data_IF_659673080797
#
_entry.id   IF_659673080797
#
_cell.length_a   1.000
_cell.length_b   1.000
_cell.length_c   1.000
_cell.angle_alpha   90.00
_cell.angle_beta   90.00
_cell.angle_gamma   90.00
#
_symmetry.space_group_name_H-M   'P 1'
#
loop_
_entity.id
_entity.type
_entity.pdbx_description
1 polymer ?
#
# COMPACT_ATOMS: atom_id res chain seq x y z
N UNK A 1 -9.77 21.01 -2.69
CA UNK A 1 -9.48 19.34 -2.16
C UNK A 1 -8.33 18.56 -3.03
N UNK A 2 -7.49 17.98 -2.20
CA UNK A 2 -6.46 16.80 -2.64
C UNK A 2 -6.87 16.66 -4.38
N UNK A 3 -7.72 15.94 -4.35
CA UNK A 3 -8.33 15.88 -6.50
C UNK A 3 -7.91 17.20 -6.94
N UNK A 4 -8.30 18.45 -6.38
CA UNK A 4 -8.58 19.64 -7.47
C UNK A 4 -7.11 19.73 -7.82
N UNK A 5 -6.37 19.99 -6.56
CA UNK A 5 -4.69 20.25 -6.12
C UNK A 5 -4.02 19.19 -7.30
N UNK A 6 -4.50 18.03 -7.68
CA UNK A 6 -3.68 17.26 -8.72
C UNK A 6 -4.48 17.30 -10.39
N UNK A 7 -5.30 18.37 -10.28
CA UNK A 7 -5.77 18.40 -11.97
C UNK A 7 -4.81 19.25 -12.84
N UNK A 8 -3.78 20.02 -11.69
CA UNK A 8 -2.55 20.37 -12.32
C UNK A 8 -1.26 20.31 -12.04
N UNK A 9 -1.11 18.72 -12.08
CA UNK A 9 -0.23 18.17 -11.56
C UNK A 9 -0.01 16.86 -12.77
N UNK A 10 1.35 16.52 -12.64
CA UNK A 10 1.94 15.00 -13.37
C UNK A 10 1.56 13.77 -12.62
N UNK A 11 0.91 13.84 -11.37
CA UNK A 11 0.49 12.97 -10.63
C UNK A 11 -0.51 12.36 -10.59
N UNK A 12 -1.32 10.69 -10.63
CA UNK A 12 -2.60 10.34 -10.18
C UNK A 12 -3.02 10.03 -9.26
N UNK A 13 -4.15 10.11 -8.74
CA UNK A 13 -4.86 10.43 -7.42
C UNK A 13 -4.22 9.02 -6.44
N UNK A 14 -4.11 7.93 -6.85
CA UNK A 14 -4.23 6.89 -6.09
C UNK A 14 -2.75 6.45 -6.15
N UNK A 15 -1.36 6.86 -6.45
CA UNK A 15 -0.18 6.69 -6.01
C UNK A 15 0.25 7.66 -4.98
N UNK A 16 -0.72 8.58 -5.17
CA UNK A 16 -0.97 10.36 -4.40
C UNK A 16 -1.08 9.78 -3.03
N UNK A 17 -2.26 9.22 -3.20
CA UNK A 17 -3.05 8.66 -1.68
C UNK A 17 -2.20 7.52 -1.16
N UNK A 18 -1.87 6.46 -2.21
CA UNK A 18 -0.39 5.36 -1.57
C UNK A 18 0.62 6.19 -0.73
N UNK A 19 1.36 7.31 -1.56
CA UNK A 19 2.53 8.21 -1.20
C UNK A 19 1.87 9.04 0.56
N UNK A 20 1.18 9.36 0.55
CA UNK A 20 0.50 10.07 2.00
C UNK A 20 0.28 9.22 2.91
N UNK A 21 0.29 8.15 2.46
CA UNK A 21 -0.77 6.99 3.36
C UNK A 21 0.63 6.51 4.27
N UNK A 22 1.82 5.66 3.23
CA UNK A 22 3.00 5.56 3.51
C UNK A 22 3.49 6.50 4.16
N UNK A 23 3.96 7.59 3.73
CA UNK A 23 4.28 8.86 4.63
C UNK A 23 3.81 8.89 6.17
N UNK A 24 2.55 8.94 6.57
CA UNK A 24 1.76 9.01 7.45
C UNK A 24 2.44 7.96 8.39
N UNK A 25 2.44 6.63 7.83
CA UNK A 25 2.55 5.47 8.28
C UNK A 25 4.12 5.36 9.18
N UNK A 26 5.13 6.24 8.19
CA UNK A 26 6.60 5.63 8.37
C UNK A 26 7.15 6.66 9.39
N UNK A 27 6.12 7.62 9.65
CA UNK A 27 6.35 8.62 10.50
C UNK A 27 6.13 8.24 12.56
N UNK A 28 5.36 7.41 12.14
CA UNK A 28 5.03 6.89 13.82
C UNK A 28 5.99 5.33 13.80
N UNK A 29 6.05 5.39 15.02
CA UNK A 29 7.37 3.87 15.03
C UNK A 29 6.28 3.01 15.43
N UNK A 30 5.16 3.05 16.34
CA UNK A 30 4.09 2.13 16.35
C UNK A 30 3.41 1.49 15.23
N UNK A 31 3.44 2.10 14.19
CA UNK A 31 2.93 1.78 12.54
C UNK A 31 3.75 1.35 12.17
N UNK A 32 5.17 0.54 12.52
CA UNK A 32 6.04 0.34 12.20
C UNK A 32 6.72 -0.90 13.16
N UNK A 33 6.26 -1.27 13.61
CA UNK A 33 6.36 -2.50 14.81
C UNK A 33 6.13 -3.83 14.09
N UNK A 34 6.88 -5.09 14.28
CA UNK A 34 6.58 -6.45 13.87
C UNK A 34 7.26 -7.40 15.14
N UNK A 35 7.09 -8.55 15.36
CA UNK A 35 7.92 -9.45 15.88
C UNK A 35 8.71 -9.93 14.69
N UNK A 36 10.04 -9.91 15.04
CA UNK A 36 11.11 -10.96 14.69
C UNK A 36 12.06 -11.34 15.17
N UNK A 37 12.00 -12.88 15.17
CA UNK A 37 13.02 -13.66 15.55
C UNK A 37 12.69 -13.39 17.37
N UNK A 38 10.94 -13.45 17.45
CA UNK A 38 10.83 -13.47 19.00
C UNK A 38 10.55 -12.39 19.83
N UNK A 39 11.55 -11.11 18.73
CA UNK A 39 11.81 -10.21 19.90
C UNK A 39 10.48 -8.98 19.11
N UNK A 40 10.15 -7.78 19.57
CA UNK A 40 9.44 -6.49 19.45
C UNK A 40 10.55 -5.55 18.82
N UNK A 41 10.50 -5.41 17.51
CA UNK A 41 11.11 -4.71 16.98
C UNK A 41 10.29 -3.32 16.29
N UNK A 42 10.71 -2.91 15.55
CA UNK A 42 10.79 -1.05 14.62
C UNK A 42 11.17 -1.41 13.90
N UNK A 43 10.70 -1.36 11.86
CA UNK A 43 11.21 -1.32 11.49
C UNK A 43 11.74 -0.07 10.68
N UNK A 44 13.26 0.44 10.68
CA UNK A 44 13.41 1.95 9.58
C UNK A 44 12.61 2.16 9.29
N UNK A 45 11.91 1.30 7.79
CA UNK A 45 10.67 1.96 7.30
C UNK A 45 10.03 1.14 6.47
N UNK A 46 8.69 1.12 6.21
CA UNK A 46 7.99 0.09 5.51
C UNK A 46 7.27 0.52 4.64
N UNK A 47 7.37 -0.41 3.49
CA UNK A 47 6.81 -0.11 2.19
C UNK A 47 5.18 -0.77 1.79
N UNK A 48 4.49 0.34 1.18
CA UNK A 48 3.30 0.21 0.87
C UNK A 48 3.06 -1.37 -0.24
N UNK A 49 2.24 -1.89 0.35
CA UNK A 49 2.02 -2.55 -0.55
C UNK A 49 0.19 -2.41 -0.73
N UNK A 50 -0.19 -2.46 -1.92
CA UNK A 50 -1.15 -1.98 -2.71
C UNK A 50 -1.92 -2.47 -3.78
N UNK A 51 -3.38 -2.75 -3.70
CA UNK A 51 -4.20 -3.44 -4.56
C UNK A 51 -4.26 -3.06 -6.21
N UNK A 52 -4.33 -3.83 -7.33
CA UNK A 52 -4.24 -3.38 -8.93
C UNK A 52 -5.71 -4.40 -9.42
N UNK A 53 -6.57 -3.81 -9.44
CA UNK A 53 -7.45 -4.36 -10.15
C UNK A 53 -7.51 -4.76 -11.64
N UNK A 54 -8.17 -6.08 -12.24
CA UNK A 54 -7.73 -6.45 -13.53
C UNK A 54 -9.31 -7.05 -14.31
N UNK A 55 -9.27 -6.00 -14.52
CA UNK A 55 -11.50 -5.64 -15.32
C UNK A 55 -11.70 -7.19 -15.97
N UNK A 56 -10.78 -7.51 -17.10
CA UNK A 56 -11.03 -8.83 -17.78
C UNK A 56 -11.39 -9.56 -16.92
N UNK A 57 -10.64 -10.25 -15.91
CA UNK A 57 -10.82 -11.41 -15.00
C UNK A 57 -11.40 -10.95 -13.70
N UNK A 58 -11.48 -10.00 -13.53
CA UNK A 58 -12.74 -9.40 -12.38
C UNK A 58 -11.85 -9.91 -11.18
N UNK A 59 -10.27 -9.59 -11.03
CA UNK A 59 -9.92 -10.00 -10.39
C UNK A 59 -8.78 -9.20 -9.61
N UNK A 60 -7.84 -8.84 -8.29
CA UNK A 60 -6.86 -8.29 -7.91
C UNK A 60 -5.65 -8.86 -8.10
N UNK A 61 -4.59 -7.76 -8.01
CA UNK A 61 -3.14 -8.58 -7.17
C UNK A 61 -2.50 -7.41 -6.44
N UNK A 62 -1.73 -7.80 -5.59
CA UNK A 62 -1.14 -6.88 -4.67
C UNK A 62 0.44 -7.00 -5.13
N UNK A 63 0.61 -5.70 -5.00
CA UNK A 63 2.21 -4.94 -5.78
C UNK A 63 2.50 -4.01 -4.17
N UNK A 64 3.96 -4.26 -4.14
CA UNK A 64 4.53 -3.71 -3.40
C UNK A 64 5.66 -2.95 -4.06
N UNK A 65 5.85 -1.54 -3.81
CA UNK A 65 6.71 -0.59 -3.72
C UNK A 65 7.57 -0.13 -2.84
N UNK A 66 8.95 0.12 -3.21
CA UNK A 66 10.00 0.88 -1.99
C UNK A 66 9.70 2.25 -1.70
N UNK A 67 9.41 2.71 -0.57
CA UNK A 67 8.88 3.61 -0.25
C UNK A 67 10.01 4.87 -0.12
N UNK A 68 9.71 5.88 -0.64
CA UNK A 68 10.71 7.03 -0.28
C UNK A 68 9.79 8.29 0.53
N UNK A 69 10.84 9.53 1.20
CA UNK A 69 10.29 10.49 1.60
C UNK A 69 10.36 11.55 0.84
N UNK A 70 10.46 11.45 -0.15
CA UNK A 70 10.55 12.26 -1.65
C UNK A 70 9.76 11.56 -2.39
N UNK A 71 8.72 12.73 -2.80
CA UNK A 71 7.38 12.23 -3.65
C UNK A 71 7.72 12.02 -5.05
N UNK A 72 8.59 12.60 -5.75
CA UNK A 72 9.11 12.22 -7.19
C UNK A 72 9.92 10.82 -6.98
N UNK A 73 10.65 10.49 -6.10
CA UNK A 73 11.58 9.25 -6.07
C UNK A 73 10.27 8.51 -6.32
N UNK A 74 9.46 8.61 -4.77
CA UNK A 74 8.51 7.20 -4.57
C UNK A 74 7.76 7.29 -5.50
N UNK A 75 7.28 8.35 -7.02
CA UNK A 75 6.47 8.00 -8.17
C UNK A 75 7.07 7.59 -9.29
N UNK A 76 8.64 7.59 -9.01
CA UNK A 76 9.19 6.80 -10.08
C UNK A 76 9.23 5.01 -9.47
N UNK A 77 9.31 5.08 -8.62
CA UNK A 77 9.38 3.34 -7.80
C UNK A 77 8.16 3.07 -8.20
N UNK A 78 7.03 3.66 -7.93
CA UNK A 78 5.59 3.56 -8.21
C UNK A 78 5.23 2.89 -9.90
N UNK A 79 5.93 3.73 -10.58
CA UNK A 79 5.85 3.86 -12.23
C UNK A 79 6.53 2.35 -12.64
N UNK A 80 7.97 2.07 -11.77
CA UNK A 80 8.67 0.99 -12.52
C UNK A 80 8.02 -0.23 -12.26
N UNK A 81 7.23 -0.31 -10.66
CA UNK A 81 6.66 -1.45 -10.20
C UNK A 81 5.12 -1.54 -11.59
N UNK A 82 4.69 -0.76 -11.21
CA UNK A 82 3.19 -0.60 -12.76
C UNK A 82 3.50 -1.28 -14.08
N UNK A 83 5.06 -0.54 -14.07
CA UNK A 83 5.51 -0.96 -15.51
C UNK A 83 5.38 -2.87 -15.79
N UNK A 84 6.06 -3.34 -14.49
CA UNK A 84 6.41 -4.11 -14.71
C UNK A 84 5.15 -5.33 -14.24
N UNK A 85 4.21 -5.30 -13.64
CA UNK A 85 3.59 -5.78 -12.83
C UNK A 85 2.26 -5.85 -13.05
N UNK A 86 1.74 -4.47 -13.78
CA UNK A 86 0.28 -4.69 -13.77
C UNK A 86 -0.61 -5.29 -14.22
N UNK A 87 0.02 -6.04 -15.42
CA UNK A 87 -0.75 -6.95 -16.46
C UNK A 87 -0.73 -8.65 -15.58
N UNK A 88 0.31 -8.61 -14.79
CA UNK A 88 0.53 -9.98 -14.13
C UNK A 88 -1.02 -10.43 -13.12
N UNK A 89 -1.75 -11.16 -13.49
CA UNK A 89 -2.92 -11.39 -12.80
C UNK A 89 -2.94 -12.60 -11.56
N UNK A 90 -1.92 -12.86 -11.43
CA UNK A 90 -1.49 -13.59 -10.18
C UNK A 90 -1.43 -13.00 -8.86
N UNK A 91 -2.14 -12.90 -7.51
CA UNK A 91 -2.59 -12.32 -6.57
C UNK A 91 -1.03 -12.11 -5.78
N UNK A 92 -0.02 -12.50 -5.89
CA UNK A 92 1.32 -11.80 -5.71
C UNK A 92 2.08 -12.13 -7.17
N UNK A 93 2.29 -10.87 -7.35
CA UNK A 93 3.29 -11.13 -8.68
C UNK A 93 4.86 -11.04 -8.62
N UNK A 94 4.87 -10.20 -7.82
CA UNK A 94 6.45 -10.18 -7.10
C UNK A 94 7.55 -11.06 -6.16
N UNK A 95 6.44 -12.49 -5.74
CA UNK A 95 6.34 -13.60 -4.68
C UNK A 95 6.37 -13.25 -3.36
N UNK A 96 7.57 -12.82 -2.79
CA UNK A 96 7.40 -12.78 -1.42
C UNK A 96 7.19 -11.51 -0.71
N UNK A 97 6.01 -11.48 -0.29
CA UNK A 97 5.87 -10.04 0.06
C UNK A 97 6.74 -9.29 1.33
N UNK A 98 7.57 -8.28 0.93
CA UNK A 98 8.25 -7.46 2.05
C UNK A 98 7.81 -7.90 3.45
N UNK A 99 8.84 -8.48 4.46
CA UNK A 99 8.45 -8.28 6.60
C UNK A 99 7.74 -7.00 6.73
N UNK A 100 8.35 -5.98 6.42
CA UNK A 100 8.36 -4.37 6.20
C UNK A 100 7.37 -3.95 4.91
N UNK A 101 5.86 -3.86 5.37
CA UNK A 101 5.19 -3.39 4.51
C UNK A 101 4.04 -3.06 5.84
N UNK A 102 3.31 -2.24 4.96
CA UNK A 102 1.72 -1.69 5.07
C UNK A 102 0.52 -2.37 3.59
N UNK A 103 -0.14 -2.52 4.91
CA UNK A 103 -1.50 -3.21 3.04
C UNK A 103 -2.44 -1.67 2.96
N UNK A 104 -2.57 -1.48 1.67
CA UNK A 104 -3.77 -0.15 1.30
C UNK A 104 -4.32 -1.09 0.35
N UNK A 105 -5.73 -0.94 0.72
CA UNK A 105 -6.72 -1.10 -0.61
C UNK A 105 -7.71 -0.32 -1.07
N UNK A 106 -8.14 -0.22 -2.50
CA UNK A 106 -8.95 0.84 -2.53
C UNK A 106 -10.40 0.40 -3.28
N UNK A 107 -11.79 1.01 -2.90
CA UNK A 107 -12.64 0.55 -3.12
C UNK A 107 -13.85 1.36 -3.91
N UNK A 108 -13.15 2.26 -4.93
CA UNK A 108 -13.79 2.90 -6.00
C UNK A 108 -15.33 2.94 -6.29
N UNK A 109 -15.88 1.75 -6.14
CA UNK A 109 -17.32 1.50 -6.60
C UNK A 109 -18.28 1.63 -5.13
N UNK A 110 -17.73 2.08 -3.92
CA UNK A 110 -18.10 1.94 -2.91
C UNK A 110 -18.15 3.11 -2.03
N UNK A 111 -19.02 4.21 -1.47
CA UNK A 111 -18.96 4.71 -0.54
C UNK A 111 -19.43 4.17 0.80
N UNK A 112 -18.64 4.17 1.86
CA UNK A 112 -18.97 3.77 3.22
C UNK A 112 -18.66 4.85 4.21
N UNK A 113 -19.45 4.33 5.69
CA UNK A 113 -18.97 5.30 6.73
C UNK A 113 -18.26 4.28 7.74
N UNK A 114 -17.95 3.03 6.98
CA UNK A 114 -17.65 2.10 8.17
C UNK A 114 -17.15 0.81 7.15
N UNK A 115 -15.65 0.33 6.99
CA UNK A 115 -15.16 -1.03 7.21
C UNK A 115 -14.50 -1.52 8.15
N UNK A 116 -14.83 -2.87 7.94
CA UNK A 116 -14.03 -3.46 9.27
C UNK A 116 -13.22 -4.49 8.52
N UNK A 117 -12.12 -5.08 8.86
CA UNK A 117 -11.45 -6.44 8.23
C UNK A 117 -11.71 -7.36 9.83
N UNK A 118 -12.10 -8.41 9.13
CA UNK A 118 -11.81 -9.63 10.64
C UNK A 118 -10.92 -10.76 10.41
N UNK A 119 -9.54 -10.75 10.54
CA UNK A 119 -8.47 -11.43 10.34
C UNK A 119 -8.53 -12.61 11.45
N UNK A 120 -8.73 -14.09 11.00
CA UNK A 120 -8.77 -14.90 11.61
C UNK A 120 -7.35 -15.29 11.87
N UNK A 121 -7.39 -15.50 13.33
CA UNK A 121 -5.68 -15.65 14.04
C UNK A 121 -5.08 -14.64 14.33
N UNK A 122 -5.72 -13.65 14.09
CA UNK A 122 -4.54 -12.25 14.48
C UNK A 122 -3.70 -12.42 15.34
N UNK A 123 -2.45 -12.78 15.94
CA UNK A 123 -1.51 -13.01 16.38
C UNK A 123 -0.32 -12.56 15.97
N UNK A 124 0.55 -11.81 16.35
CA UNK A 124 1.53 -10.99 15.63
C UNK A 124 1.69 -10.15 14.84
N UNK A 125 0.53 -10.02 14.34
CA UNK A 125 0.33 -9.23 13.25
C UNK A 125 0.26 -7.33 13.48
N UNK A 126 1.74 -7.00 13.14
CA UNK A 126 1.09 -5.38 13.10
C UNK A 126 1.24 -4.69 12.21
N UNK A 127 1.23 -4.93 11.20
CA UNK A 127 1.44 -4.06 9.76
C UNK A 127 -0.16 -3.35 9.45
N UNK A 128 -0.40 -2.62 9.49
CA UNK A 128 -1.72 -1.31 8.96
C UNK A 128 -2.01 -2.15 7.68
N UNK A 129 -3.16 -2.11 8.22
CA UNK A 129 -4.28 -2.28 6.82
C UNK A 129 -5.24 -1.20 6.67
N UNK A 130 -5.53 -0.56 6.02
CA UNK A 130 -5.98 0.83 5.55
C UNK A 130 -6.68 0.40 4.00
N UNK A 131 -8.50 0.29 4.21
CA UNK A 131 -8.88 0.59 2.96
C UNK A 131 -9.81 2.11 2.76
N UNK A 132 -9.69 2.64 1.54
CA UNK A 132 -10.06 3.84 1.09
C UNK A 132 -11.31 3.88 -0.20
N UNK A 133 -12.06 4.80 -0.01
CA UNK A 133 -13.20 4.75 -1.17
C UNK A 133 -12.86 6.30 -1.91
#
# INVERSE_FOLDING_TARGET
>A
TLKKSLDDSAYKFYPVMIYLIAQAVNQFDELRMAIKDDELIVWDSVDPQFTVFHQETETFSALSCPYSSDIDQFMVNYLSVMERYKSDTKLFPQGVTPENHLNISALPWVNFDSFNLNVANFTDYFAPIITMA
#
